data_IF_748880315292
#
_entry.id   IF_748880315292
#
_cell.length_a   1.000
_cell.length_b   1.000
_cell.length_c   1.000
_cell.angle_alpha   90.00
_cell.angle_beta   90.00
_cell.angle_gamma   90.00
#
_symmetry.space_group_name_H-M   'P 1'
#
loop_
_entity.id
_entity.type
_entity.pdbx_description
1 polymer ?
#
# COMPACT_ATOMS: atom_id res chain seq x y z
N UNK A 1 -20.75 -1.02 9.99
CA UNK A 1 -20.74 0.32 11.12
C UNK A 1 -19.71 -0.45 12.31
N UNK A 2 -20.55 -1.42 13.12
CA UNK A 2 -20.23 -1.82 14.32
C UNK A 2 -18.99 -2.33 14.79
N UNK A 3 -18.66 -3.07 13.63
CA UNK A 3 -17.28 -3.67 13.81
C UNK A 3 -16.33 -2.76 13.96
N UNK A 4 -16.36 -1.59 12.87
CA UNK A 4 -15.43 -0.50 12.63
C UNK A 4 -15.36 0.55 13.82
N UNK A 5 -16.33 0.45 14.49
CA UNK A 5 -16.43 1.14 16.05
C UNK A 5 -15.94 0.59 17.22
N UNK A 6 -15.98 -0.88 17.12
CA UNK A 6 -15.69 -2.15 18.11
C UNK A 6 -14.01 -2.04 17.95
N UNK A 7 -13.44 -1.73 16.58
CA UNK A 7 -11.70 -2.11 15.76
C UNK A 7 -11.41 -0.63 16.60
N UNK A 8 -11.96 0.22 16.60
CA UNK A 8 -11.05 1.37 16.97
C UNK A 8 -11.07 1.39 18.44
N UNK A 9 -12.40 1.44 19.31
CA UNK A 9 -12.20 0.93 20.67
C UNK A 9 -10.85 0.06 20.94
N UNK A 10 -10.99 -1.40 20.80
CA UNK A 10 -9.91 -2.12 20.80
C UNK A 10 -8.51 -1.48 20.42
N UNK A 11 -8.62 -0.98 19.43
CA UNK A 11 -6.97 0.27 19.10
C UNK A 11 -6.82 1.21 20.28
N UNK A 12 -7.73 2.39 20.37
CA UNK A 12 -7.79 2.88 21.65
C UNK A 12 -6.97 2.67 23.16
N UNK A 13 -8.08 1.47 23.03
CA UNK A 13 -7.83 0.91 24.70
C UNK A 13 -6.19 0.47 25.12
N UNK A 14 -5.79 -0.23 23.74
CA UNK A 14 -4.40 -0.84 23.76
C UNK A 14 -3.23 0.07 23.65
N UNK A 15 -3.52 0.96 22.18
CA UNK A 15 -2.39 2.18 22.04
C UNK A 15 -3.33 3.50 22.37
N UNK A 16 -3.50 4.30 23.30
CA UNK A 16 -3.99 5.84 23.61
C UNK A 16 -3.19 6.72 22.69
N UNK A 17 -2.26 6.43 22.57
CA UNK A 17 -1.45 7.25 21.46
C UNK A 17 -1.66 7.65 20.20
N UNK A 18 -2.62 6.31 19.85
CA UNK A 18 -2.85 6.51 18.31
C UNK A 18 -4.16 7.15 18.31
N UNK A 19 -4.31 8.34 17.05
CA UNK A 19 -5.39 8.86 16.94
C UNK A 19 -6.48 7.68 15.51
N UNK A 20 -7.55 8.12 16.39
CA UNK A 20 -8.68 7.24 15.22
C UNK A 20 -9.40 7.89 14.94
N UNK A 21 -9.29 7.98 13.38
CA UNK A 21 -10.53 9.10 12.23
C UNK A 21 -11.48 7.83 11.45
N UNK A 22 -12.61 8.20 12.06
CA UNK A 22 -13.33 7.81 11.11
C UNK A 22 -14.21 8.15 10.18
N UNK A 23 -14.23 7.66 8.98
CA UNK A 23 -14.95 8.40 7.87
C UNK A 23 -16.76 9.14 8.34
N UNK A 24 -16.96 7.67 8.68
CA UNK A 24 -18.41 7.99 10.02
C UNK A 24 -18.65 7.53 11.47
N UNK A 25 -19.15 7.40 12.52
CA UNK A 25 -19.18 7.11 13.55
C UNK A 25 -21.52 6.66 13.89
N UNK A 26 -21.97 7.01 13.07
CA UNK A 26 -23.43 7.10 12.57
C UNK A 26 -23.91 6.35 11.27
N UNK A 27 -24.88 5.69 11.26
CA UNK A 27 -25.66 5.16 9.61
C UNK A 27 -25.79 7.01 8.93
N UNK A 28 -24.97 7.63 8.51
CA UNK A 28 -24.70 8.36 7.47
C UNK A 28 -23.84 7.94 6.02
N UNK A 29 -24.38 8.85 4.94
CA UNK A 29 -23.53 8.30 4.04
C UNK A 29 -22.71 9.70 3.80
N UNK A 30 -21.55 9.06 3.67
CA UNK A 30 -20.31 9.66 2.70
C UNK A 30 -19.80 9.16 1.79
N UNK A 31 -19.56 9.99 0.63
CA UNK A 31 -18.86 10.10 -0.69
C UNK A 31 -17.53 9.33 -0.34
N UNK A 32 -17.48 8.93 -1.57
CA UNK A 32 -16.36 7.84 -1.94
C UNK A 32 -15.10 8.54 -2.01
N UNK A 33 -15.29 9.60 -2.55
CA UNK A 33 -14.36 10.36 -2.29
C UNK A 33 -14.01 11.37 -1.10
N UNK A 34 -14.71 11.94 -0.07
CA UNK A 34 -14.49 11.84 1.16
C UNK A 34 -13.95 11.25 1.75
N UNK A 35 -14.49 10.08 1.69
CA UNK A 35 -13.51 9.36 2.51
C UNK A 35 -11.96 9.21 2.20
N UNK A 36 -11.43 9.06 1.11
CA UNK A 36 -10.13 9.39 0.92
C UNK A 36 -9.54 10.86 1.03
N UNK A 37 -10.01 11.43 0.90
CA UNK A 37 -10.14 13.09 0.80
C UNK A 37 -9.59 13.28 2.78
N UNK A 38 -10.55 12.61 3.69
CA UNK A 38 -10.31 12.77 4.86
C UNK A 38 -9.24 11.98 5.67
N UNK A 39 -9.19 10.75 5.06
CA UNK A 39 -7.42 9.67 5.05
C UNK A 39 -6.16 10.81 4.87
N UNK A 40 -6.23 11.40 4.20
CA UNK A 40 -5.29 12.19 3.06
C UNK A 40 -4.97 13.48 3.89
N UNK A 41 -5.54 14.35 4.13
CA UNK A 41 -6.17 15.39 4.57
C UNK A 41 -5.23 15.26 6.17
N UNK A 42 -5.89 14.33 6.73
CA UNK A 42 -5.49 14.04 7.97
C UNK A 42 -4.16 13.20 8.12
N UNK A 43 -3.03 13.07 6.51
CA UNK A 43 -1.80 12.44 7.17
C UNK A 43 -1.98 11.06 7.76
N UNK A 44 -3.32 10.07 7.36
CA UNK A 44 -3.26 8.70 8.14
C UNK A 44 -2.37 8.37 7.79
N UNK A 45 -1.41 7.32 8.32
CA UNK A 45 -0.50 6.11 8.68
C UNK A 45 -1.48 4.86 7.93
N UNK A 46 -2.89 4.70 8.19
CA UNK A 46 -3.18 3.26 7.26
C UNK A 46 -4.69 3.89 7.13
N UNK A 47 -5.18 3.25 6.33
CA UNK A 47 -6.75 3.29 6.07
C UNK A 47 -7.39 1.74 5.31
N UNK A 48 -8.39 1.67 6.33
CA UNK A 48 -9.30 0.17 6.73
C UNK A 48 -10.52 1.04 6.51
N UNK A 49 -11.23 0.26 4.98
CA UNK A 49 -12.36 -0.16 4.75
C UNK A 49 -12.71 -1.62 5.04
N UNK A 50 -13.66 -1.24 5.73
CA UNK A 50 -15.10 -2.06 6.00
C UNK A 50 -16.26 -2.68 5.85
N UNK A 51 -16.24 -3.82 4.89
CA UNK A 51 -17.47 -3.85 4.04
C UNK A 51 -17.82 -5.05 4.54
N UNK A 52 -19.13 -5.66 4.17
CA UNK A 52 -19.89 -7.17 4.20
C UNK A 52 -20.61 -7.10 2.48
N UNK A 53 -20.37 -8.14 2.34
CA UNK A 53 -19.96 -8.37 0.29
C UNK A 53 -21.84 -9.22 0.35
N UNK A 54 -21.95 -8.89 -0.81
CA UNK A 54 -23.24 -9.49 -1.08
C UNK A 54 -23.36 -9.95 -2.66
N UNK A 55 -24.55 -11.52 -2.81
CA UNK A 55 -23.73 -11.47 -4.01
C UNK A 55 -24.98 -12.54 -4.52
N UNK A 56 -25.97 -12.67 -5.64
CA UNK A 56 -26.49 -13.08 -6.10
C UNK A 56 -27.45 -14.64 -5.76
N UNK A 57 -26.53 -14.91 -6.35
CA UNK A 57 -26.29 -16.51 -5.01
C UNK A 57 -26.28 -16.70 -3.73
N UNK A 58 -26.80 -17.05 -2.92
CA UNK A 58 -26.91 -17.23 -1.27
C UNK A 58 -26.07 -17.62 -0.59
N UNK A 59 -25.40 -18.78 -1.62
CA UNK A 59 -23.89 -19.82 -1.06
C UNK A 59 -22.79 -19.31 -0.36
N UNK A 60 -22.19 -18.42 -1.90
CA UNK A 60 -20.63 -17.52 -0.66
C UNK A 60 -20.99 -17.64 0.68
N UNK A 61 -19.65 -18.09 0.94
CA UNK A 61 -19.12 -17.62 2.97
C UNK A 61 -17.69 -17.39 2.74
N UNK A 62 -18.01 -16.67 3.78
CA UNK A 62 -16.15 -16.52 4.23
C UNK A 62 -16.02 -14.94 4.11
N UNK A 63 -14.39 -14.91 4.68
CA UNK A 63 -14.11 -13.55 4.40
C UNK A 63 -12.81 -13.35 3.47
N UNK A 64 -12.45 -11.99 3.17
CA UNK A 64 -11.89 -11.57 2.04
C UNK A 64 -10.80 -10.33 2.37
N UNK A 65 -9.44 -9.86 2.06
CA UNK A 65 -9.13 -8.99 2.26
C UNK A 65 -8.61 -8.52 1.04
N UNK A 66 -9.01 -7.45 0.52
CA UNK A 66 -8.62 -6.29 -0.92
C UNK A 66 -7.41 -5.31 -0.98
N UNK A 67 -6.49 -5.44 -1.56
CA UNK A 67 -5.71 -4.35 -1.85
C UNK A 67 -6.12 -3.62 -2.97
N UNK A 68 -4.98 -2.73 -3.23
CA UNK A 68 -5.34 -1.88 -4.97
C UNK A 68 -4.74 -2.74 -5.60
N UNK A 69 -5.52 -2.75 -6.83
CA UNK A 69 -4.33 -3.52 -8.05
C UNK A 69 -5.53 -3.92 -9.32
N UNK A 70 -5.21 -3.94 -10.38
CA UNK A 70 -5.87 -5.32 -11.81
C UNK A 70 -6.33 -6.14 -11.24
N UNK A 71 -7.33 -6.80 -11.08
CA UNK A 71 -7.34 -8.16 -11.28
C UNK A 71 -7.67 -9.15 -12.54
N UNK A 72 -7.43 -9.86 -13.25
CA UNK A 72 -7.44 -10.74 -14.14
C UNK A 72 -8.71 -11.89 -14.05
N UNK A 73 -8.72 -11.89 -12.23
CA UNK A 73 -10.53 -12.81 -11.86
C UNK A 73 -11.82 -11.86 -12.38
N UNK A 74 -12.68 -11.90 -13.18
CA UNK A 74 -13.44 -11.46 -13.32
C UNK A 74 -14.50 -11.55 -12.07
N UNK A 75 -14.79 -12.37 -11.28
CA UNK A 75 -15.43 -11.99 -10.04
C UNK A 75 -14.16 -10.84 -9.21
N UNK A 76 -13.15 -10.60 -8.98
CA UNK A 76 -12.74 -9.49 -8.22
C UNK A 76 -13.62 -8.26 -8.77
N UNK A 77 -13.13 -7.90 -10.26
CA UNK A 77 -13.51 -7.14 -10.69
C UNK A 77 -15.29 -6.98 -10.71
N UNK A 78 -16.07 -7.85 -10.42
CA UNK A 78 -17.75 -7.52 -10.37
C UNK A 78 -17.78 -7.32 -8.99
N UNK A 79 -17.06 -7.45 -7.64
CA UNK A 79 -17.35 -6.84 -6.40
C UNK A 79 -16.44 -5.22 -7.00
N UNK A 80 -15.54 -4.95 -6.71
CA UNK A 80 -15.30 -3.48 -7.33
C UNK A 80 -16.15 -2.76 -8.15
N UNK A 81 -16.35 -3.30 -8.97
CA UNK A 81 -17.76 -2.42 -10.20
C UNK A 81 -18.89 -1.92 -9.07
N UNK A 82 -19.57 -3.38 -8.48
CA UNK A 82 -20.36 -3.02 -7.39
C UNK A 82 -20.46 -2.01 -6.12
N UNK A 83 -19.29 -2.14 -5.53
CA UNK A 83 -19.26 -1.36 -4.66
C UNK A 83 -18.97 0.12 -4.89
N UNK A 84 -17.78 0.51 -6.21
CA UNK A 84 -17.88 1.36 -6.90
C UNK A 84 -19.22 2.37 -7.52
N UNK A 85 -20.62 1.55 -7.70
CA UNK A 85 -21.38 1.66 -8.20
C UNK A 85 -22.37 2.36 -7.27
N UNK A 86 -22.02 2.60 -6.05
CA UNK A 86 -22.83 3.62 -5.08
C UNK A 86 -22.06 5.26 -5.20
N UNK A 87 -21.22 5.68 -6.12
CA UNK A 87 -20.89 6.92 -6.64
C UNK A 87 -22.50 6.82 -7.67
N UNK A 88 -23.51 6.47 -8.33
CA UNK A 88 -24.32 6.93 -9.02
C UNK A 88 -25.63 7.30 -7.98
N UNK A 89 -24.94 6.77 -6.79
CA UNK A 89 -26.27 7.66 -5.76
C UNK A 89 -26.26 9.04 -5.35
N UNK A 90 -24.71 9.40 -5.95
CA UNK A 90 -23.89 11.03 -5.32
C UNK A 90 -24.82 11.93 -6.53
N UNK A 91 -25.36 13.08 -6.49
CA UNK A 91 -25.29 14.31 -7.21
C UNK A 91 -24.08 14.42 -7.51
N UNK A 92 -24.14 15.34 -9.16
CA UNK A 92 -22.73 15.22 -10.44
C UNK A 92 -21.51 14.48 -9.95
N UNK A 93 -22.16 13.66 -9.97
CA UNK A 93 -20.90 12.02 -9.57
C UNK A 93 -19.62 11.77 -11.01
N UNK A 94 -20.03 12.42 -12.06
CA UNK A 94 -19.51 12.77 -13.54
C UNK A 94 -18.46 13.64 -13.45
N UNK A 95 -18.81 14.84 -12.82
CA UNK A 95 -17.98 15.46 -12.45
C UNK A 95 -16.96 15.43 -11.16
N UNK A 96 -17.36 15.06 -9.93
CA UNK A 96 -16.36 14.90 -9.03
C UNK A 96 -15.61 13.79 -8.96
N UNK A 97 -15.59 12.61 -10.66
CA UNK A 97 -15.19 11.60 -10.30
C UNK A 97 -14.18 11.70 -12.04
N UNK A 98 -14.38 12.81 -12.17
CA UNK A 98 -13.27 12.86 -13.58
C UNK A 98 -14.20 12.13 -15.06
N UNK A 99 -14.87 11.68 -14.95
CA UNK A 99 -15.73 10.98 -15.94
C UNK A 99 -15.81 9.94 -15.48
N UNK A 100 -15.30 9.54 -14.48
CA UNK A 100 -15.09 7.65 -14.36
C UNK A 100 -16.54 7.04 -14.31
N UNK A 101 -16.75 5.80 -14.43
CA UNK A 101 -17.99 4.89 -14.76
C UNK A 101 -17.44 3.78 -14.27
N UNK A 102 -18.37 3.33 -13.27
CA UNK A 102 -18.05 2.50 -12.02
C UNK A 102 -18.68 0.96 -12.79
N UNK A 103 -19.02 0.76 -14.09
CA UNK A 103 -19.55 0.36 -15.05
C UNK A 103 -19.40 0.22 -16.30
N UNK A 104 -17.95 0.44 -16.39
CA UNK A 104 -17.22 0.84 -17.90
C UNK A 104 -16.29 0.19 -17.23
N UNK A 105 -15.77 -0.91 -17.97
CA UNK A 105 -14.29 -1.44 -18.20
C UNK A 105 -13.47 -0.86 -18.19
N UNK A 106 -13.59 0.02 -19.57
CA UNK A 106 -12.47 1.01 -20.20
C UNK A 106 -12.11 1.99 -18.87
N UNK A 107 -12.94 2.07 -17.93
CA UNK A 107 -12.90 3.58 -16.72
C UNK A 107 -11.75 2.38 -15.68
N UNK A 108 -11.44 1.61 -15.82
CA UNK A 108 -11.00 0.68 -14.79
C UNK A 108 -9.31 0.79 -15.37
N UNK A 109 -8.94 1.16 -16.50
CA UNK A 109 -7.89 1.48 -16.69
C UNK A 109 -7.25 2.10 -16.56
N UNK A 110 -7.46 3.04 -16.09
CA UNK A 110 -6.87 4.29 -15.58
C UNK A 110 -6.21 3.79 -14.24
N UNK A 111 -6.84 2.99 -13.13
CA UNK A 111 -6.22 2.38 -12.37
C UNK A 111 -4.99 1.03 -12.47
N UNK A 112 -4.61 0.65 -13.65
CA UNK A 112 -3.58 0.18 -14.38
C UNK A 112 -2.28 0.57 -14.38
N UNK A 113 -2.52 2.29 -13.92
CA UNK A 113 -1.49 3.11 -14.34
C UNK A 113 -1.11 3.31 -13.38
N UNK A 114 -2.32 3.49 -12.44
CA UNK A 114 -1.91 3.93 -10.70
C UNK A 114 -0.99 3.44 -10.40
N UNK A 115 0.63 3.93 -9.96
CA UNK A 115 1.23 3.10 -9.19
C UNK A 115 0.75 3.32 -7.73
N UNK A 116 0.89 2.22 -7.05
CA UNK A 116 0.61 1.80 -5.51
C UNK A 116 1.89 1.54 -4.88
N UNK A 117 2.30 2.93 -4.76
CA UNK A 117 4.03 3.38 -3.44
C UNK A 117 3.45 2.64 -2.12
N UNK A 118 2.48 2.01 -1.63
CA UNK A 118 2.18 1.28 -0.62
C UNK A 118 1.47 -0.28 -0.72
N UNK A 119 1.42 -0.87 -1.68
CA UNK A 119 1.17 -2.20 -2.18
C UNK A 119 1.83 -3.32 -1.36
N UNK A 120 3.04 -3.31 -0.62
CA UNK A 120 3.68 -4.10 -0.46
C UNK A 120 3.33 -4.25 1.30
N UNK A 121 2.90 -3.24 1.83
CA UNK A 121 2.48 -2.72 3.10
C UNK A 121 0.88 -3.16 3.25
N UNK A 122 0.28 -2.62 2.38
CA UNK A 122 -1.33 -3.12 2.46
C UNK A 122 -1.46 -4.63 1.97
N UNK A 123 -0.19 -5.30 1.24
CA UNK A 123 -0.29 -6.97 1.86
C UNK A 123 0.12 -7.57 2.67
N UNK A 124 1.02 -6.95 3.73
CA UNK A 124 1.30 -7.21 4.85
C UNK A 124 0.49 -7.20 5.60
N UNK A 125 -0.49 -6.09 6.10
CA UNK A 125 -1.56 -6.44 7.36
C UNK A 125 -2.33 -6.78 6.56
N UNK A 126 -3.31 -6.80 5.08
CA UNK A 126 -3.89 -8.25 4.47
C UNK A 126 -3.65 -9.56 4.42
N UNK A 127 -2.07 -10.23 4.54
CA UNK A 127 -1.76 -11.38 4.61
C UNK A 127 -2.31 -11.97 6.43
N UNK A 128 -1.50 -11.01 7.61
CA UNK A 128 -1.61 -10.64 8.94
C UNK A 128 -3.50 -10.78 9.06
N UNK A 129 -4.41 -9.96 8.28
CA UNK A 129 -6.12 -9.91 9.11
C UNK A 129 -6.33 -11.63 8.17
N UNK A 130 -5.84 -12.07 7.09
CA UNK A 130 -6.18 -12.96 6.74
C UNK A 130 -6.20 -14.57 7.72
N UNK A 131 -4.99 -14.35 7.77
CA UNK A 131 -4.33 -15.25 8.79
C UNK A 131 -5.24 -14.98 10.25
N UNK A 132 -5.38 -13.79 10.65
CA UNK A 132 -6.59 -13.63 11.83
C UNK A 132 -7.61 -14.46 11.97
N UNK A 133 -8.47 -14.56 11.00
CA UNK A 133 -9.68 -14.68 10.41
C UNK A 133 -9.40 -16.20 10.07
N UNK A 134 -8.69 -16.83 9.69
CA UNK A 134 -8.73 -18.37 9.50
C UNK A 134 -8.50 -18.99 10.73
N UNK A 135 -7.52 -18.64 11.46
CA UNK A 135 -6.94 -19.51 12.55
C UNK A 135 -7.36 -18.70 13.58
N UNK A 136 -8.08 -17.71 14.00
CA UNK A 136 -8.33 -17.64 15.08
C UNK A 136 -10.37 -17.00 15.19
N UNK A 137 -10.64 -16.45 14.14
CA UNK A 137 -12.06 -16.27 14.32
C UNK A 137 -12.78 -17.04 13.55
N UNK A 138 -12.32 -18.11 13.08
CA UNK A 138 -12.56 -19.75 12.28
C UNK A 138 -13.26 -19.22 11.60
N UNK A 139 -13.16 -17.90 10.70
CA UNK A 139 -13.96 -17.57 9.41
C UNK A 139 -12.90 -18.43 8.34
N UNK A 140 -13.98 -18.89 6.94
CA UNK A 140 -13.42 -19.49 5.33
C UNK A 140 -12.47 -18.30 5.37
N UNK A 141 -11.59 -18.65 5.26
CA UNK A 141 -10.43 -17.39 4.39
C UNK A 141 -10.79 -17.28 2.93
N UNK A 142 -10.85 -16.31 2.49
CA UNK A 142 -10.90 -16.37 1.13
C UNK A 142 -9.56 -15.66 -0.02
N UNK A 143 -8.64 -15.20 1.14
CA UNK A 143 -7.39 -14.94 0.78
C UNK A 143 -7.49 -13.47 0.52
N UNK A 144 -6.25 -13.23 0.21
CA UNK A 144 -5.69 -11.90 -0.27
C UNK A 144 -5.89 -11.87 -1.76
N UNK A 145 -6.72 -10.57 -1.98
CA UNK A 145 -7.11 -10.40 -3.58
C UNK A 145 -6.35 -9.03 -3.90
N UNK A 146 -6.72 -8.50 -5.64
CA UNK A 146 -6.43 -7.45 -6.18
C UNK A 146 -7.78 -7.04 -6.72
N UNK A 147 -7.76 -5.74 -6.38
CA UNK A 147 -9.31 -5.26 -7.06
C UNK A 147 -8.99 -3.70 -7.23
N UNK A 148 -9.89 -2.87 -7.98
CA UNK A 148 -9.42 -1.49 -8.08
C UNK A 148 -10.93 -0.66 -7.79
N UNK A 149 -10.53 -1.09 -6.51
CA UNK A 149 -11.86 -0.26 -5.65
C UNK A 149 -11.20 1.22 -5.45
N UNK A 150 -11.78 2.42 -5.57
CA UNK A 150 -11.93 3.74 -5.85
C UNK A 150 -11.34 4.09 -4.38
N UNK A 151 -12.31 3.79 -3.32
CA UNK A 151 -12.09 3.75 -1.84
C UNK A 151 -10.16 3.52 -1.01
N UNK A 152 -10.07 2.78 -2.03
CA UNK A 152 -8.51 2.42 -1.66
C UNK A 152 -7.14 2.59 -3.16
N UNK A 153 -7.71 3.53 -3.84
CA UNK A 153 -7.55 3.93 -5.35
C UNK A 153 -6.55 5.09 -4.55
N UNK A 154 -7.00 5.87 -3.78
CA UNK A 154 -6.64 7.24 -4.00
C UNK A 154 -6.11 7.57 -2.70
N UNK A 155 -5.68 6.88 -2.11
CA UNK A 155 -5.25 6.80 -0.59
C UNK A 155 -3.64 7.43 -0.57
N UNK A 156 -3.40 8.01 -0.10
CA UNK A 156 -1.63 8.17 -0.26
C UNK A 156 -0.88 7.95 1.61
N UNK A 157 -1.15 6.01 1.76
CA UNK A 157 -0.93 5.74 2.62
C UNK A 157 -1.44 3.74 2.28
N UNK A 158 -0.45 2.87 3.23
CA UNK A 158 -0.78 1.70 3.01
C UNK A 158 -2.58 1.34 3.11
N UNK A 159 -3.40 0.74 2.47
CA UNK A 159 -4.60 0.65 2.37
C UNK A 159 -5.42 -0.29 1.92
N UNK A 160 -6.38 -1.04 2.50
CA UNK A 160 -7.13 -2.06 2.35
C UNK A 160 -8.77 -2.12 2.53
N UNK A 161 -9.50 -2.84 1.80
CA UNK A 161 -10.79 -3.03 2.16
C UNK A 161 -11.20 -4.33 1.98
N UNK A 162 -11.96 -4.73 3.35
CA UNK A 162 -12.03 -6.22 3.78
C UNK A 162 -13.82 -6.22 4.11
N UNK A 163 -13.90 -7.67 3.42
CA UNK A 163 -15.10 -7.75 3.67
C UNK A 163 -14.76 -8.97 4.29
N UNK A 164 -16.36 -8.45 5.52
CA UNK A 164 -16.09 -9.64 6.28
C UNK A 164 -17.11 -10.83 6.44
N UNK A 165 -17.86 -10.70 5.33
CA UNK A 165 -18.80 -11.97 4.88
C UNK A 165 -19.66 -11.95 4.19
N UNK A 166 -20.83 -12.70 3.70
CA UNK A 166 -21.69 -12.31 2.81
C UNK A 166 -23.29 -11.79 3.56
N UNK A 167 -23.88 -10.90 3.20
CA UNK A 167 -25.12 -10.76 3.63
C UNK A 167 -26.22 -11.23 3.05
N UNK A 168 -25.80 -11.78 1.96
CA UNK A 168 -26.77 -12.49 1.34
C UNK A 168 -27.20 -13.92 2.05
N UNK A 169 -25.99 -14.61 2.47
CA UNK A 169 -26.40 -15.57 2.88
C UNK A 169 -26.46 -15.99 4.43
N UNK A 170 -27.77 -16.27 4.46
CA UNK A 170 -28.45 -16.28 5.97
C UNK A 170 -27.56 -16.61 7.55
N UNK A 171 -26.41 -17.91 7.29
CA UNK A 171 -25.72 -18.21 8.13
C UNK A 171 -24.64 -17.19 8.39
N UNK A 172 -24.02 -16.45 7.54
CA UNK A 172 -23.18 -14.97 7.53
C UNK A 172 -24.02 -14.03 8.22
N UNK A 173 -25.09 -13.60 7.70
CA UNK A 173 -26.24 -12.59 7.85
C UNK A 173 -26.38 -12.58 9.76
N UNK A 174 -26.79 -13.99 10.40
CA UNK A 174 -27.19 -13.93 11.09
C UNK A 174 -25.86 -14.28 12.24
N UNK A 175 -24.52 -14.93 11.68
CA UNK A 175 -23.24 -14.19 12.16
C UNK A 175 -22.89 -12.94 12.35
N UNK A 176 -22.59 -12.08 11.32
CA UNK A 176 -22.28 -10.45 11.26
C UNK A 176 -23.35 -9.47 11.82
N UNK A 177 -24.29 -10.28 12.18
CA UNK A 177 -25.29 -9.00 12.94
C UNK A 177 -25.30 -9.58 14.23
N UNK A 178 -24.82 -10.44 14.88
CA UNK A 178 -24.59 -10.95 16.09
C UNK A 178 -23.41 -10.28 16.86
N UNK A 179 -23.37 -9.51 18.21
CA UNK A 179 -22.55 -9.13 18.90
C UNK A 179 -21.13 -9.60 19.36
N UNK A 180 -21.45 -10.96 19.64
CA UNK A 180 -20.24 -11.96 19.36
C UNK A 180 -19.75 -12.20 18.09
N UNK A 181 -20.06 -12.14 16.89
CA UNK A 181 -19.47 -12.36 15.03
C UNK A 181 -18.75 -10.77 15.01
N UNK A 182 -19.39 -10.09 15.11
CA UNK A 182 -18.71 -7.99 14.75
C UNK A 182 -17.51 -8.29 16.21
N UNK A 183 -17.05 -8.31 17.48
CA UNK A 183 -16.22 -8.97 18.37
C UNK A 183 -14.96 -9.76 17.95
N UNK A 184 -15.68 -10.92 17.26
CA UNK A 184 -14.78 -12.58 16.65
C UNK A 184 -14.02 -11.06 15.52
N UNK A 185 -14.52 -10.57 14.57
CA UNK A 185 -14.24 -10.26 13.20
C UNK A 185 -13.11 -8.82 13.94
N UNK A 186 -13.73 -8.08 14.55
CA UNK A 186 -13.02 -6.52 15.01
C UNK A 186 -12.14 -7.47 15.79
N UNK A 187 -11.36 -7.74 16.75
CA UNK A 187 -10.59 -8.56 17.95
C UNK A 187 -9.74 -9.42 16.69
N UNK A 188 -9.72 -9.74 15.82
CA UNK A 188 -9.05 -10.12 14.71
C UNK A 188 -8.28 -9.64 13.67
N UNK A 189 -9.32 -8.83 13.08
CA UNK A 189 -8.64 -6.94 12.35
C UNK A 189 -7.70 -6.48 13.37
N UNK A 190 -8.18 -6.17 14.78
CA UNK A 190 -7.38 -5.94 15.75
C UNK A 190 -5.90 -6.71 15.80
N UNK A 191 -5.86 -7.42 15.95
CA UNK A 191 -4.69 -8.45 16.38
C UNK A 191 -3.34 -8.56 14.82
N UNK A 192 -4.13 -8.13 14.30
CA UNK A 192 -3.40 -8.42 12.64
C UNK A 192 -2.82 -6.82 12.68
N UNK A 193 -3.61 -5.46 13.28
CA UNK A 193 -3.14 -4.44 13.05
C UNK A 193 -2.24 -4.54 14.44
N UNK A 194 -2.06 -4.88 15.57
CA UNK A 194 -1.41 -4.51 16.04
C UNK A 194 0.10 -5.60 16.02
N UNK A 195 0.39 -6.99 15.05
CA UNK A 195 1.29 -7.20 14.69
C UNK A 195 2.07 -6.63 13.66
N UNK A 196 0.63 -6.06 12.81
CA UNK A 196 1.79 -5.07 11.58
C UNK A 196 2.13 -3.91 11.93
N UNK A 197 1.99 -2.80 13.02
CA UNK A 197 2.08 -1.68 13.93
C UNK A 197 3.64 -2.35 14.16
N UNK A 198 3.66 -3.55 14.95
CA UNK A 198 5.12 -3.65 15.55
C UNK A 198 6.35 -3.96 13.99
N UNK A 199 6.01 -4.74 13.45
CA UNK A 199 6.82 -5.23 12.54
C UNK A 199 7.12 -3.60 11.59
N UNK A 200 5.93 -2.91 11.65
CA UNK A 200 6.54 -1.20 11.08
C UNK A 200 7.18 -0.31 12.10
N UNK A 201 7.58 -1.04 13.14
CA UNK A 201 8.07 0.27 14.58
C UNK A 201 9.48 -0.28 14.29
N UNK A 202 9.44 -2.05 14.27
CA UNK A 202 10.89 -2.83 13.83
C UNK A 202 12.07 -2.26 13.39
N UNK A 203 10.91 -2.20 12.13
CA UNK A 203 11.84 -1.68 10.85
C UNK A 203 12.30 0.09 10.59
N UNK A 204 11.59 0.62 11.30
CA UNK A 204 11.89 2.39 11.95
C UNK A 204 12.99 2.30 12.56
N UNK A 205 12.87 1.61 13.47
CA UNK A 205 14.26 1.47 14.91
C UNK A 205 15.13 0.85 14.34
N UNK A 206 15.25 -0.36 13.06
CA UNK A 206 16.81 -0.07 12.35
C UNK A 206 16.70 0.55 11.28
N UNK A 207 16.28 1.33 10.86
CA UNK A 207 16.55 2.39 10.14
C UNK A 207 17.35 3.49 11.24
N UNK A 208 16.71 3.80 11.98
CA UNK A 208 17.70 5.04 12.65
C UNK A 208 18.65 4.18 13.48
N UNK A 209 18.97 3.24 13.83
CA UNK A 209 19.60 2.32 14.06
C UNK A 209 20.97 2.31 13.04
N UNK A 210 20.58 1.63 12.36
CA UNK A 210 21.47 1.77 10.36
C UNK A 210 22.19 3.44 10.24
N UNK A 211 21.52 4.53 10.58
CA UNK A 211 21.99 5.54 10.60
C UNK A 211 22.66 6.39 11.76
N UNK A 212 22.27 6.11 12.41
CA UNK A 212 23.87 6.26 13.88
C UNK A 212 25.03 5.62 13.86
N UNK A 213 24.75 4.26 13.15
CA UNK A 213 26.03 3.07 13.00
C UNK A 213 26.74 4.02 11.53
N UNK A 214 26.10 4.63 10.42
CA UNK A 214 26.66 5.22 9.20
C UNK A 214 27.20 6.54 10.10
N UNK A 215 26.24 7.12 10.59
CA UNK A 215 27.18 8.37 11.28
C UNK A 215 28.55 7.99 12.31
N UNK A 216 28.56 7.42 13.30
CA UNK A 216 29.63 6.40 14.04
C UNK A 216 30.98 6.14 13.25
N UNK A 217 30.76 5.22 12.21
CA UNK A 217 31.74 5.08 11.20
C UNK A 217 32.46 6.56 10.62
N UNK A 218 31.31 7.65 9.89
CA UNK A 218 31.83 8.51 9.44
C UNK A 218 32.61 9.77 10.40
N UNK A 219 32.14 9.50 12.14
CA UNK A 219 32.85 10.19 12.76
C UNK A 219 34.01 9.10 13.10
N UNK A 220 34.77 7.97 13.15
CA UNK A 220 35.24 6.90 13.43
C UNK A 220 36.31 7.31 12.06
N UNK A 221 35.88 7.80 10.52
CA UNK A 221 36.66 8.36 9.71
C UNK A 221 37.27 9.39 10.11
N UNK A 222 36.84 10.50 10.64
CA UNK A 222 37.24 11.63 10.37
C UNK A 222 38.31 11.69 11.60
N UNK A 223 38.52 10.89 12.59
CA UNK A 223 39.70 10.77 13.36
C UNK A 223 40.56 10.18 13.43
N UNK A 224 40.90 9.45 12.23
CA UNK A 224 41.80 8.28 11.84
C UNK A 224 42.67 8.76 10.90
N UNK A 225 42.32 9.91 10.22
CA UNK A 225 43.32 10.29 8.77
C UNK A 225 44.45 11.97 8.99
N UNK A 226 44.99 11.78 9.81
CA UNK A 226 45.98 13.00 9.85
C UNK A 226 47.21 12.77 8.92
N UNK A 227 47.26 11.91 8.14
CA UNK A 227 48.15 11.76 7.04
C UNK A 227 47.97 11.38 6.01
N UNK A 228 47.59 12.19 5.29
CA UNK A 228 47.25 12.22 3.31
C UNK A 228 46.71 12.93 3.08
N UNK A 229 46.76 13.97 1.81
CA UNK A 229 45.77 14.63 1.47
C UNK A 229 45.63 13.79 -0.04
N UNK A 230 44.00 13.11 0.04
CA UNK A 230 43.23 13.19 -1.28
C UNK A 230 42.60 13.37 -0.88
N UNK A 231 41.73 14.97 -1.77
CA UNK A 231 40.73 15.25 -1.64
C UNK A 231 39.25 14.27 -1.56
N UNK A 232 38.59 13.34 -1.02
CA UNK A 232 37.37 12.76 -0.84
C UNK A 232 36.26 13.86 -0.44
N UNK A 233 35.77 14.51 -1.72
CA UNK A 233 34.89 14.83 -1.59
C UNK A 233 33.43 14.60 -1.33
N UNK A 234 32.84 14.31 -0.30
CA UNK A 234 31.57 13.84 0.27
C UNK A 234 30.78 14.17 -0.74
N UNK A 235 30.35 13.01 -1.68
CA UNK A 235 30.03 13.01 -2.41
C UNK A 235 28.31 13.19 -1.88
N UNK A 236 27.43 13.85 -1.56
CA UNK A 236 26.12 13.88 -1.49
C UNK A 236 25.59 13.00 -2.50
N UNK A 237 24.67 12.14 -2.01
CA UNK A 237 24.54 10.94 -3.32
C UNK A 237 22.66 11.18 -3.35
N UNK A 238 22.45 11.64 -4.50
CA UNK A 238 21.22 11.32 -4.90
C UNK A 238 20.96 10.89 -6.06
N UNK A 239 20.47 9.39 -5.99
CA UNK A 239 20.05 8.55 -7.38
C UNK A 239 18.90 8.21 -7.51
N UNK A 240 18.53 8.32 -8.64
CA UNK A 240 16.97 7.53 -9.45
C UNK A 240 17.33 6.02 -9.35
N UNK A 241 16.70 5.35 -9.31
CA UNK A 241 16.34 4.25 -9.77
C UNK A 241 15.33 3.81 -10.44
N UNK A 242 15.01 2.59 -10.90
CA UNK A 242 13.51 2.13 -12.00
C UNK A 242 13.30 0.81 -11.10
N UNK A 243 12.12 0.78 -10.50
CA UNK A 243 11.48 -0.45 -10.04
C UNK A 243 10.82 -1.10 -11.11
N UNK A 244 11.14 -2.34 -11.98
CA UNK A 244 10.78 -2.88 -12.72
C UNK A 244 9.19 -4.32 -12.19
N UNK A 245 9.84 -4.23 -11.08
CA UNK A 245 8.89 -5.37 -10.41
C UNK A 245 9.01 -5.76 -8.76
N UNK A 246 8.14 -6.53 -8.57
CA UNK A 246 8.40 -7.28 -7.34
C UNK A 246 7.45 -8.44 -7.28
N UNK A 247 8.05 -9.65 -6.86
CA UNK A 247 7.91 -10.98 -6.79
C UNK A 247 8.12 -11.91 -5.69
N UNK A 248 7.54 -12.97 -5.77
CA UNK A 248 7.41 -13.79 -4.08
C UNK A 248 8.66 -14.60 -4.29
N UNK A 249 8.82 -15.20 -5.36
CA UNK A 249 10.09 -15.55 -5.73
C UNK A 249 10.99 -14.94 -6.24
N UNK A 250 12.24 -15.04 -6.37
CA UNK A 250 13.63 -14.74 -7.09
C UNK A 250 13.39 -14.77 -8.46
N UNK A 251 13.35 -13.66 -9.32
CA UNK A 251 13.38 -14.12 -10.69
C UNK A 251 15.06 -13.72 -11.38
N UNK A 252 15.79 -13.67 -10.96
CA UNK A 252 17.59 -13.61 -11.34
C UNK A 252 17.39 -14.33 -12.47
N UNK A 253 16.90 -15.85 -12.37
CA UNK A 253 17.53 -16.62 -13.89
C UNK A 253 16.72 -16.46 -14.67
N UNK A 254 15.41 -15.66 -15.03
CA UNK A 254 14.35 -14.87 -15.74
C UNK A 254 15.37 -14.47 -16.78
N UNK A 255 14.72 -15.14 -17.80
CA UNK A 255 15.20 -15.20 -19.70
C UNK A 255 15.87 -13.34 -19.02
N UNK A 256 14.67 -12.46 -19.21
CA UNK A 256 13.77 -10.94 -18.99
C UNK A 256 14.64 -10.24 -17.95
N UNK A 257 15.42 -11.04 -17.19
CA UNK A 257 16.47 -10.17 -15.93
C UNK A 257 17.44 -10.34 -16.48
N UNK A 258 18.25 -11.17 -17.32
CA UNK A 258 19.72 -11.42 -17.56
C UNK A 258 20.22 -10.95 -18.09
N UNK A 259 19.80 -9.77 -19.08
CA UNK A 259 20.54 -8.79 -20.15
C UNK A 259 20.27 -7.39 -19.07
N UNK A 260 19.49 -7.60 -18.17
CA UNK A 260 19.11 -6.12 -17.34
C UNK A 260 20.12 -5.67 -16.37
N UNK A 261 21.13 -6.42 -16.07
CA UNK A 261 22.02 -5.90 -14.84
C UNK A 261 21.11 -5.56 -13.59
N UNK A 262 20.11 -6.30 -13.24
CA UNK A 262 19.32 -5.84 -12.30
C UNK A 262 19.78 -5.98 -10.62
N UNK A 263 19.12 -5.19 -9.93
CA UNK A 263 19.68 -5.40 -8.81
C UNK A 263 18.42 -5.92 -7.69
N UNK A 264 18.71 -6.88 -7.44
CA UNK A 264 17.37 -7.68 -6.19
C UNK A 264 17.70 -7.52 -5.07
N UNK A 265 16.67 -7.03 -4.68
CA UNK A 265 16.56 -6.67 -2.79
C UNK A 265 15.80 -7.65 -2.39
N UNK A 266 15.59 -8.50 -0.68
CA UNK A 266 14.30 -9.47 -0.52
C UNK A 266 13.95 -8.34 0.30
N UNK A 267 12.86 -8.39 0.34
CA UNK A 267 12.19 -7.09 1.21
C UNK A 267 10.68 -7.90 1.77
N UNK A 268 10.46 -8.16 3.19
CA UNK A 268 9.57 -8.62 3.68
C UNK A 268 8.45 -9.98 3.00
N UNK A 269 9.62 -10.55 2.84
CA UNK A 269 9.29 -11.40 2.28
C UNK A 269 9.23 -11.71 0.27
N UNK A 270 9.11 -10.52 -0.26
CA UNK A 270 9.18 -10.15 -1.77
C UNK A 270 10.29 -10.35 -2.06
N UNK A 271 11.00 -10.19 -3.68
CA UNK A 271 11.74 -9.90 -4.37
C UNK A 271 11.60 -8.85 -4.93
N UNK A 272 11.97 -7.62 -4.62
CA UNK A 272 12.47 -6.24 -5.61
C UNK A 272 12.98 -6.30 -6.62
N UNK A 273 12.93 -6.16 -8.10
CA UNK A 273 13.97 -5.51 -8.98
C UNK A 273 13.89 -3.88 -9.11
N UNK A 274 15.50 -3.63 -9.53
CA UNK A 274 16.07 -2.37 -9.68
C UNK A 274 17.22 -2.33 -10.67
N UNK A 275 16.50 -0.96 -11.36
CA UNK A 275 18.13 -0.95 -12.34
C UNK A 275 17.97 0.20 -11.92
N UNK A 276 19.80 0.93 -11.48
CA UNK A 276 19.94 1.95 -11.35
C UNK A 276 19.99 2.95 -12.54
N UNK A 277 20.20 3.95 -12.13
CA UNK A 277 20.09 5.21 -13.21
C UNK A 277 21.16 6.31 -12.65
N UNK A 278 21.08 7.59 -12.32
CA UNK A 278 22.09 8.53 -12.13
C UNK A 278 20.90 9.84 -10.95
N UNK A 279 22.18 10.66 -11.21
CA UNK A 279 21.31 11.28 -10.20
C UNK A 279 20.40 12.68 -10.84
N UNK A 280 20.06 12.52 -12.15
CA UNK A 280 19.09 12.80 -12.72
C UNK A 280 17.55 12.66 -13.35
N UNK A 281 16.84 13.15 -12.46
CA UNK A 281 15.39 12.49 -12.81
C UNK A 281 14.98 12.45 -14.40
N UNK A 282 15.51 13.03 -15.33
CA UNK A 282 15.26 13.09 -16.61
C UNK A 282 15.49 12.03 -17.21
N UNK A 283 17.11 11.09 -16.72
CA UNK A 283 17.63 9.60 -17.39
C UNK A 283 16.75 8.69 -16.77
N UNK A 284 16.45 8.40 -15.35
CA UNK A 284 15.43 7.96 -15.07
C UNK A 284 14.34 7.34 -15.51
N UNK A 285 13.62 8.56 -16.16
CA UNK A 285 12.36 8.73 -17.33
C UNK A 285 12.24 8.06 -18.46
N UNK A 286 14.06 7.97 -18.77
CA UNK A 286 14.39 7.76 -20.24
C UNK A 286 14.26 5.98 -20.32
N UNK A 287 14.95 5.70 -18.73
CA UNK A 287 15.51 4.16 -18.64
C UNK A 287 14.04 3.81 -18.45
N UNK A 288 12.93 4.13 -17.45
CA UNK A 288 11.79 4.07 -17.46
C UNK A 288 10.82 3.39 -18.89
N UNK A 289 10.59 4.63 -19.61
CA UNK A 289 9.99 4.47 -20.89
C UNK A 289 10.78 3.48 -21.85
N UNK A 290 12.05 3.04 -22.11
CA UNK A 290 12.93 2.43 -22.52
C UNK A 290 12.50 0.89 -21.38
N UNK A 291 12.24 0.43 -20.55
CA UNK A 291 11.65 -0.31 -19.78
C UNK A 291 10.50 -0.95 -20.01
N UNK A 292 9.83 0.05 -20.27
CA UNK A 292 7.97 -0.06 -20.37
C UNK A 292 7.98 -0.86 -22.04
N UNK A 293 9.02 -0.26 -22.70
CA UNK A 293 8.77 -1.01 -24.23
C UNK A 293 9.36 -2.46 -24.46
N UNK A 294 10.10 -2.57 -22.87
CA UNK A 294 10.35 -4.06 -23.05
C UNK A 294 9.44 -4.96 -22.42
N UNK A 295 8.29 -4.62 -22.27
CA UNK A 295 7.27 -5.33 -21.60
C UNK A 295 7.46 -5.12 -20.07
N UNK A 296 8.14 -4.29 -19.33
CA UNK A 296 7.88 -3.82 -18.20
C UNK A 296 6.98 -2.96 -17.93
N UNK A 297 5.71 -3.00 -18.02
CA UNK A 297 4.59 -1.76 -17.97
C UNK A 297 4.48 -0.95 -16.50
N UNK A 298 5.11 -2.17 -15.70
CA UNK A 298 4.88 -1.41 -14.21
C UNK A 298 5.88 -0.80 -13.92
N UNK A 299 6.98 -0.58 -14.62
CA UNK A 299 8.17 0.34 -14.22
C UNK A 299 7.93 1.77 -13.72
N UNK A 300 8.44 1.82 -12.81
CA UNK A 300 8.53 3.47 -11.99
C UNK A 300 9.82 3.67 -11.26
N UNK A 301 9.83 5.40 -11.11
CA UNK A 301 11.29 5.56 -10.59
C UNK A 301 10.82 5.54 -8.80
N UNK A 302 11.94 5.08 -8.09
CA UNK A 302 12.10 5.77 -6.98
C UNK A 302 13.02 6.66 -6.89
N UNK A 303 13.51 6.82 -5.55
CA UNK A 303 14.56 8.13 -5.57
C UNK A 303 15.05 7.98 -3.95
N UNK A 304 16.59 7.40 -4.20
CA UNK A 304 17.68 7.22 -3.17
C UNK A 304 18.45 8.87 -2.86
N UNK A 305 18.41 9.06 -1.27
CA UNK A 305 19.23 10.48 -0.62
C UNK A 305 20.24 9.60 -0.02
N UNK A 306 21.61 9.67 -0.31
CA UNK A 306 22.12 9.01 1.10
C UNK A 306 22.01 7.52 1.23
N UNK A 307 21.28 7.06 0.63
CA UNK A 307 21.20 5.45 0.62
C UNK A 307 19.69 5.31 1.28
N UNK A 308 18.60 6.22 1.43
CA UNK A 308 17.51 6.04 1.91
C UNK A 308 16.57 6.29 1.22
N UNK A 309 15.51 5.49 0.80
CA UNK A 309 14.61 6.21 -0.07
C UNK A 309 13.95 7.47 0.06
N UNK A 310 13.25 8.42 -0.85
CA UNK A 310 12.63 9.55 -0.54
C UNK A 310 11.39 9.28 -1.34
N UNK A 311 10.73 10.21 -1.27
CA UNK A 311 10.07 10.35 -2.27
C UNK A 311 10.36 11.14 -3.55
N UNK A 312 9.77 11.13 -5.13
CA UNK A 312 10.37 11.80 -6.39
C UNK A 312 10.45 13.00 -6.37
N UNK A 313 9.40 13.76 -5.18
CA UNK A 313 8.87 15.34 -4.95
C UNK A 313 10.13 16.12 -4.62
N UNK A 314 10.49 15.07 -3.17
CA UNK A 314 11.78 15.27 -2.88
C UNK A 314 13.17 15.57 -3.05
N UNK A 315 13.40 14.63 -3.76
CA UNK A 315 14.29 14.15 -4.85
C UNK A 315 14.49 15.49 -5.88
N UNK A 316 13.38 15.76 -6.78
CA UNK A 316 12.96 17.15 -7.25
C UNK A 316 13.95 18.18 -7.10
N UNK A 317 13.33 18.58 -5.93
CA UNK A 317 13.76 19.84 -4.87
C UNK A 317 14.87 19.56 -4.78
N UNK A 318 15.59 18.92 -3.95
CA UNK A 318 16.81 18.43 -3.49
C UNK A 318 17.51 18.75 -4.76
N UNK A 319 17.75 17.71 -6.03
CA UNK A 319 17.83 17.89 -7.52
C UNK A 319 18.37 19.44 -7.77
N UNK A 320 17.39 20.37 -7.59
CA UNK A 320 17.02 21.72 -7.75
C UNK A 320 17.84 22.39 -7.09
N UNK A 321 17.87 22.31 -5.83
CA UNK A 321 18.33 22.85 -5.02
C UNK A 321 20.28 22.54 -5.22
N UNK A 322 20.61 21.26 -5.45
CA UNK A 322 22.12 21.03 -5.52
C UNK A 322 22.82 21.79 -7.22
N UNK A 323 21.86 22.04 -8.39
CA UNK A 323 21.77 22.44 -9.78
C UNK A 323 21.64 24.38 -9.53
N UNK A 324 21.47 24.66 -8.66
CA UNK A 324 21.58 26.20 -8.29
C UNK A 324 22.38 26.72 -6.92
N UNK A 325 22.98 25.67 -6.74
CA UNK A 325 24.49 26.11 -5.76
C UNK A 325 25.65 25.37 -6.70
N UNK A 326 25.71 25.10 -7.67
CA UNK A 326 26.87 25.41 -8.57
C UNK A 326 26.63 26.57 -9.38
#
# INVERSE_FOLDING_TARGET
LDISLKLGNYIKEAFPNIEIIYTRKTDVFLELWERTELANNKNADLFISVHCDGFTNPKPSGASVFVMGMSKLKANMDVAMRENSVMYLEDDFKEKYDGFDPKSPESYIVFSLMQNTFLDQSISIAGKIEDEFANRAKRKSRGVKQAPFYVISRTNMPSILIECGFLTNPKEEEYLHSEIGQDYIASAIFRAFRSYKESVEVLEDIAVESSKVDNAISELKNVSDSTSKETIKNKIELIYKVQIGTYLKSMLNNQQFIDLNVEELKINGTYKYFIASDSKKDNAEKLKNRLRNLGFNGAFIIAFYNGKQISTKEALNLQNKLINNE
#
